data_IF_145965529712
#
_entry.id   IF_145965529712
#
_cell.length_a   1.000
_cell.length_b   1.000
_cell.length_c   1.000
_cell.angle_alpha   90.00
_cell.angle_beta   90.00
_cell.angle_gamma   90.00
#
_symmetry.space_group_name_H-M   'P 1'
#
loop_
_entity.id
_entity.type
_entity.pdbx_description
1 polymer ?
#
# COMPACT_ATOMS: atom_id res chain seq x y z
N UNK A 1 34.14 2.72 11.19
CA UNK A 1 32.59 3.55 11.37
C UNK A 1 31.62 3.46 10.17
N UNK A 2 30.85 2.48 9.98
CA UNK A 2 29.91 2.12 8.84
C UNK A 2 29.21 3.15 8.82
N UNK A 3 29.28 3.89 7.57
CA UNK A 3 28.72 5.02 6.97
C UNK A 3 27.02 4.40 7.25
N UNK A 4 26.08 5.30 7.19
CA UNK A 4 24.88 4.90 7.35
C UNK A 4 24.76 4.87 6.02
N UNK A 5 23.67 3.08 5.91
CA UNK A 5 23.45 2.92 4.46
C UNK A 5 22.58 4.13 3.75
N UNK A 6 22.58 5.20 3.32
CA UNK A 6 21.59 5.82 2.84
C UNK A 6 20.52 5.07 1.93
N UNK A 7 20.88 4.08 0.98
CA UNK A 7 19.94 3.30 0.58
C UNK A 7 18.99 2.87 1.51
N UNK A 8 19.58 2.02 2.29
CA UNK A 8 18.14 1.51 3.40
C UNK A 8 17.13 2.43 3.87
N UNK A 9 17.88 3.82 4.61
CA UNK A 9 16.91 4.86 5.26
C UNK A 9 16.12 5.00 3.72
N UNK A 10 16.35 5.19 3.04
CA UNK A 10 16.06 6.04 2.01
C UNK A 10 14.64 4.73 1.34
N UNK A 11 14.81 3.64 1.51
CA UNK A 11 14.07 2.71 1.14
C UNK A 11 13.14 2.77 2.04
N UNK A 12 13.49 2.27 2.90
CA UNK A 12 12.20 2.59 4.59
C UNK A 12 11.33 4.06 4.56
N UNK A 13 11.93 4.99 3.70
CA UNK A 13 11.16 5.90 3.72
C UNK A 13 9.61 6.29 2.55
N UNK A 14 10.44 5.39 1.21
CA UNK A 14 9.66 5.04 0.28
C UNK A 14 8.49 4.34 0.86
N UNK A 15 8.57 2.95 1.93
CA UNK A 15 8.25 2.10 2.00
C UNK A 15 6.87 2.54 3.23
N UNK A 16 7.55 3.40 3.85
CA UNK A 16 6.47 4.23 4.67
C UNK A 16 5.29 5.12 4.23
N UNK A 17 5.49 5.97 2.88
CA UNK A 17 4.80 6.53 2.20
C UNK A 17 4.05 5.72 1.59
N UNK A 18 4.89 4.51 0.83
CA UNK A 18 3.43 3.15 0.29
C UNK A 18 2.90 2.90 1.11
N UNK A 19 2.78 3.03 2.88
CA UNK A 19 1.87 2.22 3.72
C UNK A 19 1.16 3.48 3.95
N UNK A 20 1.48 4.64 4.07
CA UNK A 20 0.29 5.60 4.28
C UNK A 20 -0.65 6.07 2.52
N UNK A 21 -0.35 5.62 1.46
CA UNK A 21 -1.11 5.41 0.42
C UNK A 21 -1.89 4.38 0.30
N UNK A 22 -1.58 3.27 0.65
CA UNK A 22 -2.16 2.20 0.68
C UNK A 22 -3.51 2.38 1.95
N UNK A 23 -3.37 2.90 3.11
CA UNK A 23 -4.05 3.46 4.41
C UNK A 23 -4.96 4.26 3.49
N UNK A 24 -4.61 5.27 3.01
CA UNK A 24 -5.39 6.68 2.29
C UNK A 24 -6.35 5.75 1.14
N UNK A 25 -6.11 4.85 0.59
CA UNK A 25 -6.83 3.74 -0.35
C UNK A 25 -7.87 2.70 0.31
N UNK A 26 -7.26 2.43 1.50
CA UNK A 26 -8.28 1.72 2.43
C UNK A 26 -9.79 2.91 2.93
N UNK A 27 -9.23 3.83 3.59
CA UNK A 27 -10.15 5.09 4.26
C UNK A 27 -11.11 5.26 2.60
N UNK A 28 -10.38 5.40 1.77
CA UNK A 28 -11.39 5.84 0.50
C UNK A 28 -12.61 4.95 0.06
N UNK A 29 -12.04 3.43 0.37
CA UNK A 29 -13.31 2.14 0.39
C UNK A 29 -14.28 2.42 1.04
N UNK A 30 -13.64 2.65 2.73
CA UNK A 30 -14.44 2.82 3.98
C UNK A 30 -15.49 4.13 3.98
N UNK A 31 -15.20 4.71 3.30
CA UNK A 31 -15.87 6.12 2.97
C UNK A 31 -17.29 5.67 1.58
N UNK A 32 -16.71 4.85 1.05
CA UNK A 32 -18.34 4.04 0.20
C UNK A 32 -18.74 2.95 0.64
N UNK A 33 -20.30 2.86 0.10
CA UNK A 33 -21.50 1.63 0.59
C UNK A 33 -20.57 0.90 0.35
N UNK A 34 -20.47 -0.36 1.40
CA UNK A 34 -20.08 -1.57 0.90
C UNK A 34 -20.48 -2.13 0.11
N UNK A 35 -21.51 -2.19 -0.56
CA UNK A 35 -21.67 -2.98 -1.98
C UNK A 35 -21.02 -2.20 -3.55
N UNK A 36 -20.70 -1.36 -3.37
CA UNK A 36 -19.86 -0.30 -4.43
C UNK A 36 -18.16 -0.60 -3.79
N UNK A 37 -17.81 -1.06 -2.48
CA UNK A 37 -16.19 -0.96 -2.53
C UNK A 37 -15.92 -1.74 -3.13
N UNK A 38 -16.40 -2.96 -3.53
CA UNK A 38 -15.55 -4.17 -4.94
C UNK A 38 -15.55 -3.29 -5.81
N UNK A 39 -17.00 -2.87 -6.49
CA UNK A 39 -16.73 -2.37 -7.34
C UNK A 39 -15.89 -0.79 -8.23
N UNK A 40 -15.31 -0.43 -6.97
CA UNK A 40 -14.33 1.24 -7.31
C UNK A 40 -13.34 0.46 -6.27
N UNK A 41 -12.71 -0.80 -6.14
CA UNK A 41 -11.64 -1.16 -5.58
C UNK A 41 -10.83 -0.57 -6.35
N UNK A 42 -10.60 -1.05 -7.69
CA UNK A 42 -9.65 -1.02 -9.34
C UNK A 42 -9.07 0.68 -9.49
N UNK A 43 -9.89 1.56 -9.16
CA UNK A 43 -10.11 2.59 -9.14
C UNK A 43 -9.71 3.39 -8.08
N UNK A 44 -9.61 3.25 -7.31
CA UNK A 44 -9.08 3.76 -6.02
C UNK A 44 -8.05 3.55 -5.69
N UNK A 45 -7.53 2.32 -5.70
CA UNK A 45 -6.15 1.74 -5.75
C UNK A 45 -5.38 2.24 -7.17
N UNK A 46 -6.12 2.66 -8.35
CA UNK A 46 -5.27 3.50 -9.00
C UNK A 46 -5.05 4.55 -8.47
N UNK A 47 -5.89 5.77 -8.14
CA UNK A 47 -5.78 6.77 -7.74
C UNK A 47 -4.51 7.30 -6.82
N UNK A 48 -4.49 6.15 -5.48
CA UNK A 48 -3.61 6.22 -4.95
C UNK A 48 -2.16 5.52 -5.02
N UNK A 49 -2.07 5.09 -6.43
CA UNK A 49 -0.38 4.74 -6.91
C UNK A 49 0.13 5.66 -7.00
N UNK A 50 1.89 5.12 -6.86
CA UNK A 50 2.90 5.98 -7.36
C UNK A 50 3.78 5.58 -8.90
N UNK A 51 4.29 6.59 -9.96
CA UNK A 51 4.99 6.14 -10.44
C UNK A 51 6.00 5.02 -10.63
N UNK A 52 6.37 4.81 -9.53
CA UNK A 52 7.21 3.61 -9.09
C UNK A 52 6.65 2.33 -8.47
N UNK A 53 5.63 1.99 -8.14
CA UNK A 53 5.02 0.96 -7.48
C UNK A 53 3.42 1.05 -7.41
N UNK A 54 2.60 -0.18 -7.93
CA UNK A 54 1.64 -0.04 -7.55
C UNK A 54 0.73 -0.41 -6.28
N UNK A 55 -0.43 0.06 -6.07
CA UNK A 55 -1.06 -1.05 -4.28
C UNK A 55 -1.83 -1.93 -5.63
N UNK A 56 -1.89 -3.21 -4.59
CA UNK A 56 -2.38 -4.44 -5.10
C UNK A 56 -3.43 -4.60 -4.24
N UNK A 57 -4.55 -5.57 -4.39
CA UNK A 57 -5.49 -5.97 -3.23
C UNK A 57 -5.29 -7.53 -3.29
N UNK A 58 -4.47 -8.31 -2.42
CA UNK A 58 -4.92 -9.63 -1.82
C UNK A 58 -5.95 -10.29 -1.37
N UNK A 59 -6.70 -10.68 -2.48
CA UNK A 59 -7.84 -11.12 -2.16
C UNK A 59 -8.22 -12.47 -0.71
N UNK A 60 -7.23 -13.19 -0.82
CA UNK A 60 -6.52 -14.04 -0.09
C UNK A 60 -6.96 -13.52 1.15
N UNK A 61 -5.97 -13.14 2.12
CA UNK A 61 -5.96 -11.99 3.03
C UNK A 61 -6.93 -10.81 3.25
N UNK A 62 -7.69 -10.12 2.03
CA UNK A 62 -8.32 -9.01 2.32
C UNK A 62 -7.79 -7.84 2.44
N UNK A 63 -6.82 -7.72 1.94
CA UNK A 63 -5.57 -6.70 2.34
C UNK A 63 -4.93 -6.00 1.28
N UNK A 64 -4.81 -4.44 0.98
CA UNK A 64 -4.38 -3.98 0.52
C UNK A 64 -2.52 -3.82 0.48
N UNK A 65 -1.90 -4.15 -0.74
CA UNK A 65 -0.34 -4.53 -0.23
C UNK A 65 0.40 -4.13 -1.24
N UNK A 66 1.42 -3.76 -0.66
CA UNK A 66 2.10 -3.14 -2.02
C UNK A 66 3.80 -4.11 -1.82
N UNK A 67 4.67 -4.02 -3.07
CA UNK A 67 5.93 -4.18 -3.13
C UNK A 67 7.26 -3.42 -2.05
N UNK A 68 7.60 -3.85 -1.44
CA UNK A 68 8.96 -3.23 -0.51
C UNK A 68 9.94 -2.75 -1.21
N UNK A 69 10.46 -1.91 -1.02
CA UNK A 69 11.75 -1.19 -1.65
C UNK A 69 12.94 -1.67 -0.88
N UNK A 70 12.62 -2.31 0.56
CA UNK A 70 13.75 -3.08 1.25
C UNK A 70 13.12 -4.21 1.34
N UNK A 71 14.45 -5.36 0.56
CA UNK A 71 14.21 -6.42 0.86
C UNK A 71 13.70 -7.46 1.88
N UNK A 72 14.33 -6.76 3.04
CA UNK A 72 14.44 -6.82 4.15
C UNK A 72 13.11 -6.94 5.46
N UNK A 73 11.63 -6.69 4.73
CA UNK A 73 10.50 -6.58 5.83
C UNK A 73 8.92 -7.16 4.86
N UNK A 74 8.64 -8.35 5.16
CA UNK A 74 7.64 -8.84 5.37
C UNK A 74 6.17 -7.52 4.37
N UNK A 75 5.70 -7.76 2.89
CA UNK A 75 4.91 -7.03 2.65
C UNK A 75 3.98 -6.91 3.20
N UNK A 76 3.48 -5.13 3.78
CA UNK A 76 2.84 -4.62 5.16
C UNK A 76 1.22 -4.60 4.25
N UNK A 77 0.66 -5.39 4.80
CA UNK A 77 -0.70 -5.05 4.21
C UNK A 77 -1.66 -4.13 4.97
N UNK A 78 -2.42 -3.47 4.49
CA UNK A 78 -3.79 -2.97 5.26
C UNK A 78 -4.86 -3.63 4.86
N UNK A 79 -5.46 -4.23 6.25
CA UNK A 79 -7.13 -4.84 6.12
C UNK A 79 -8.31 -3.82 5.70
N UNK A 80 -8.81 -4.58 4.29
CA UNK A 80 -9.95 -3.82 4.38
C UNK A 80 -10.99 -4.68 4.02
N UNK A 81 -12.18 -4.56 4.39
CA UNK A 81 -13.85 -5.33 3.84
C UNK A 81 -13.70 -4.32 3.45
N UNK A 82 -14.32 -4.81 1.76
CA UNK A 82 -14.99 -5.00 0.94
C UNK A 82 -16.22 -4.88 0.74
#
# INVERSE_FOLDING_TARGET
>A
MATPDNNAYSARLQDMLMQQRAFQAALALYRLPEKERRARLAETLAAHTSPARKLKYDETAGEITFEPYEHSTRPVGIAVKL
#
